data_IF_734166448841
#
_entry.id   IF_734166448841
#
_cell.length_a   1.000
_cell.length_b   1.000
_cell.length_c   1.000
_cell.angle_alpha   90.00
_cell.angle_beta   90.00
_cell.angle_gamma   90.00
#
_symmetry.space_group_name_H-M   'P 1'
#
loop_
_entity.id
_entity.type
_entity.pdbx_description
1 polymer ?
#
# COMPACT_ATOMS: atom_id res chain seq x y z
N UNK A 1 -2.43 -15.04 38.98
CA UNK A 1 -1.53 -16.05 37.84
C UNK A 1 -0.73 -14.44 37.72
N UNK A 2 0.69 -14.96 37.43
CA UNK A 2 1.95 -13.29 36.82
C UNK A 2 1.75 -13.89 35.74
N UNK A 3 1.13 -12.66 34.85
CA UNK A 3 1.37 -12.73 33.32
C UNK A 3 2.85 -12.68 33.26
N UNK A 4 3.41 -13.44 32.46
CA UNK A 4 4.64 -13.48 32.16
C UNK A 4 5.22 -12.15 30.69
N UNK A 5 5.51 -11.16 31.80
CA UNK A 5 6.43 -10.08 31.03
C UNK A 5 7.64 -10.08 29.65
N UNK A 6 6.32 -9.67 28.61
CA UNK A 6 7.27 -10.11 27.45
C UNK A 6 8.12 -9.19 27.24
N UNK A 7 9.67 -9.20 27.54
CA UNK A 7 10.58 -8.65 27.34
C UNK A 7 11.29 -8.72 26.18
N UNK A 8 11.88 -7.39 25.94
CA UNK A 8 12.85 -7.22 24.31
C UNK A 8 14.76 -7.83 24.34
N UNK A 9 14.26 -8.80 23.15
CA UNK A 9 15.34 -9.85 23.52
C UNK A 9 15.84 -9.80 21.66
N UNK A 10 16.87 -10.14 21.33
CA UNK A 10 17.68 -10.01 20.37
C UNK A 10 16.71 -10.56 19.42
N UNK A 11 15.76 -11.59 19.30
CA UNK A 11 14.73 -12.38 18.39
C UNK A 11 13.62 -11.63 18.19
N UNK A 12 13.37 -11.03 19.42
CA UNK A 12 12.29 -10.13 19.23
C UNK A 12 12.42 -8.37 18.14
N UNK A 13 14.29 -8.15 18.79
CA UNK A 13 14.41 -6.78 17.64
C UNK A 13 14.23 -7.40 16.51
N UNK A 14 14.77 -8.54 15.81
CA UNK A 14 15.04 -9.29 14.74
C UNK A 14 13.79 -9.34 13.62
N UNK A 15 12.72 -9.61 14.60
CA UNK A 15 11.55 -9.98 14.40
C UNK A 15 10.97 -8.58 14.39
N UNK A 16 10.73 -7.25 14.77
CA UNK A 16 10.00 -5.95 14.51
C UNK A 16 10.90 -5.26 13.47
N UNK A 17 11.98 -5.58 13.10
CA UNK A 17 13.22 -5.13 12.10
C UNK A 17 12.68 -5.66 10.87
N UNK A 18 12.38 -6.98 10.88
CA UNK A 18 12.14 -7.45 9.44
C UNK A 18 10.71 -7.09 9.05
N UNK A 19 9.63 -6.41 10.18
CA UNK A 19 8.37 -6.17 9.91
C UNK A 19 8.45 -4.95 9.24
N UNK A 20 9.20 -3.83 10.16
CA UNK A 20 9.45 -2.56 9.61
C UNK A 20 10.01 -2.43 7.91
N UNK A 21 10.76 -3.73 7.48
CA UNK A 21 11.68 -3.20 6.27
C UNK A 21 10.45 -3.94 5.46
N UNK A 22 9.46 -5.49 5.71
CA UNK A 22 8.34 -5.55 5.25
C UNK A 22 7.68 -4.42 4.65
N UNK A 23 7.18 -3.43 5.74
CA UNK A 23 5.83 -2.46 6.08
C UNK A 23 6.70 -1.32 4.83
N UNK A 24 8.11 -1.38 4.79
CA UNK A 24 8.93 -0.41 4.32
C UNK A 24 8.76 -0.80 2.61
N UNK A 25 9.02 -1.77 2.23
CA UNK A 25 8.41 -2.49 0.63
C UNK A 25 7.41 -2.26 0.27
N UNK A 26 6.31 -2.86 1.07
CA UNK A 26 5.15 -2.56 0.74
C UNK A 26 4.51 -1.42 0.27
N UNK A 27 4.68 -0.13 1.44
CA UNK A 27 5.22 0.77 0.72
C UNK A 27 5.21 1.69 -0.48
N UNK A 28 6.08 1.45 -0.36
CA UNK A 28 7.05 2.02 -2.10
C UNK A 28 6.27 0.49 -3.22
N UNK A 29 6.22 -0.10 -2.97
CA UNK A 29 4.85 -1.21 -3.97
C UNK A 29 3.61 -0.33 -4.26
N UNK A 30 2.66 0.00 -3.05
CA UNK A 30 1.90 0.76 -2.98
C UNK A 30 1.61 2.36 -3.60
N UNK A 31 2.62 2.74 -3.04
CA UNK A 31 3.48 4.50 -3.90
C UNK A 31 3.44 3.84 -5.83
N UNK A 32 3.83 2.67 -5.72
CA UNK A 32 4.20 2.75 -7.04
C UNK A 32 2.62 2.20 -8.32
N UNK A 33 2.08 1.83 -7.41
CA UNK A 33 0.72 1.16 -7.81
C UNK A 33 -0.62 2.52 -7.98
N UNK A 34 -0.04 3.46 -6.80
CA UNK A 34 -0.62 5.14 -7.00
C UNK A 34 -0.26 5.59 -8.48
N UNK A 35 0.97 5.50 -8.46
CA UNK A 35 0.68 6.35 -9.98
C UNK A 35 0.76 5.68 -11.64
N UNK A 36 1.11 4.35 -11.07
CA UNK A 36 0.61 3.49 -12.28
C UNK A 36 -1.40 3.59 -12.59
N UNK A 37 -2.02 4.02 -11.65
CA UNK A 37 -3.43 4.00 -11.46
C UNK A 37 -3.72 5.25 -11.55
N UNK A 38 -3.16 6.12 -11.24
CA UNK A 38 -3.09 7.63 -11.44
C UNK A 38 -2.95 8.37 -12.85
N UNK A 39 -1.70 7.43 -13.31
CA UNK A 39 -2.18 8.06 -14.94
C UNK A 39 -2.93 7.44 -16.06
N UNK A 40 -3.55 5.79 -15.23
CA UNK A 40 -4.64 5.61 -15.97
C UNK A 40 -6.11 6.13 -16.09
N UNK A 41 -6.05 6.58 -14.71
CA UNK A 41 -7.19 7.66 -14.15
C UNK A 41 -7.43 8.76 -15.17
N UNK A 42 -5.77 9.56 -15.38
CA UNK A 42 -5.85 10.84 -15.72
C UNK A 42 -6.40 10.80 -17.46
N UNK A 43 -5.95 9.49 -17.78
CA UNK A 43 -5.50 9.06 -19.49
C UNK A 43 -7.24 9.31 -19.76
N UNK A 44 -8.27 8.77 -18.85
CA UNK A 44 -9.80 8.25 -19.29
C UNK A 44 -10.73 10.08 -18.81
N UNK A 45 -10.38 10.39 -17.71
CA UNK A 45 -10.66 11.63 -17.16
C UNK A 45 -10.79 12.70 -18.06
N UNK A 46 -9.46 12.98 -18.19
CA UNK A 46 -9.19 14.00 -19.10
C UNK A 46 -9.80 14.34 -20.87
N UNK A 47 -9.93 13.40 -21.39
CA UNK A 47 -10.72 12.85 -22.65
C UNK A 47 -12.47 13.15 -22.09
N UNK A 48 -12.75 13.10 -21.55
CA UNK A 48 -14.13 12.80 -20.63
C UNK A 48 -14.54 14.30 -20.43
N UNK A 49 -13.84 14.79 -19.72
CA UNK A 49 -13.76 16.14 -19.86
C UNK A 49 -13.64 17.67 -20.96
N UNK A 50 -12.47 17.36 -21.46
CA UNK A 50 -12.71 17.60 -22.88
C UNK A 50 -13.63 17.58 -23.70
N UNK A 51 -14.15 16.48 -24.23
CA UNK A 51 -15.26 15.85 -24.98
C UNK A 51 -16.89 16.80 -24.11
N UNK A 52 -16.85 16.36 -22.81
CA UNK A 52 -17.59 17.22 -22.19
C UNK A 52 -17.78 18.73 -22.51
N UNK A 53 -16.62 19.34 -22.15
CA UNK A 53 -16.89 20.50 -22.43
C UNK A 53 -17.00 21.00 -24.11
N UNK A 54 -16.92 19.92 -25.18
CA UNK A 54 -17.14 21.03 -26.52
C UNK A 54 -18.55 20.54 -26.92
N UNK A 55 -18.58 19.30 -26.40
CA UNK A 55 -20.29 18.80 -26.47
C UNK A 55 -21.69 19.84 -25.79
N UNK A 56 -20.47 20.26 -24.40
CA UNK A 56 -21.39 21.86 -24.01
C UNK A 56 -21.88 23.31 -24.99
N UNK A 57 -20.53 23.30 -25.58
CA UNK A 57 -20.53 24.04 -26.08
C UNK A 57 -21.42 24.20 -27.48
N UNK A 58 -20.90 22.95 -28.22
CA UNK A 58 -21.47 22.73 -29.68
C UNK A 58 -23.14 22.94 -29.22
N UNK A 59 -23.70 22.14 -28.20
CA UNK A 59 -25.40 22.11 -27.67
C UNK A 59 -25.49 23.86 -27.79
N UNK A 60 -24.57 24.71 -27.07
CA UNK A 60 -25.30 26.28 -26.93
C UNK A 60 -24.91 26.42 -28.15
N UNK A 61 -24.38 26.49 -28.91
CA UNK A 61 -23.59 27.43 -30.21
C UNK A 61 -24.22 26.73 -31.29
N UNK A 62 -24.99 25.55 -31.16
CA UNK A 62 -25.60 24.77 -32.47
C UNK A 62 -25.89 25.60 -33.88
N UNK A 63 -26.69 26.40 -33.42
CA UNK A 63 -27.66 27.49 -34.56
C UNK A 63 -26.65 28.29 -35.21
N UNK A 64 -25.32 28.40 -34.24
CA UNK A 64 -24.65 29.85 -35.15
C UNK A 64 -23.06 28.68 -35.81
N UNK A 65 -22.77 27.54 -35.29
CA UNK A 65 -21.92 26.92 -35.89
C UNK A 65 -22.09 25.64 -37.52
N UNK A 66 -23.59 25.21 -36.82
CA UNK A 66 -24.13 24.39 -38.23
C UNK A 66 -25.23 25.24 -39.21
N UNK A 67 -24.92 24.69 -40.74
CA UNK A 67 -25.99 25.33 -41.04
C UNK A 67 -27.23 24.23 -41.52
N UNK A 68 -27.21 23.37 -41.06
CA UNK A 68 -28.10 22.46 -40.92
C UNK A 68 -28.50 21.89 -40.06
N UNK A 69 -29.71 21.70 -39.24
CA UNK A 69 -30.00 21.14 -37.92
C UNK A 69 -30.38 19.82 -37.90
N UNK A 70 -30.37 19.20 -38.22
CA UNK A 70 -30.41 17.72 -38.84
C UNK A 70 -28.47 17.31 -38.51
N UNK A 71 -27.72 18.02 -39.12
CA UNK A 71 -26.05 17.83 -39.01
C UNK A 71 -25.34 17.87 -37.96
N UNK A 72 -26.25 19.09 -37.14
CA UNK A 72 -25.58 19.30 -35.75
C UNK A 72 -26.71 18.27 -34.57
N UNK A 73 -27.45 17.76 -34.66
CA UNK A 73 -27.98 16.86 -33.83
C UNK A 73 -27.11 15.62 -34.49
N UNK A 74 -27.13 15.18 -35.26
CA UNK A 74 -26.29 13.88 -35.79
C UNK A 74 -24.47 13.90 -34.64
N UNK A 75 -24.02 15.13 -35.28
CA UNK A 75 -22.77 15.18 -34.68
C UNK A 75 -23.01 15.20 -33.30
N UNK A 76 -23.81 16.01 -32.16
CA UNK A 76 -23.78 16.36 -31.06
C UNK A 76 -24.07 15.08 -30.50
N UNK A 77 -25.21 13.78 -30.95
CA UNK A 77 -24.99 12.77 -30.60
C UNK A 77 -24.37 11.67 -30.72
N UNK A 78 -23.19 12.03 -31.77
CA UNK A 78 -22.15 10.69 -31.53
C UNK A 78 -20.77 11.45 -30.45
N UNK A 79 -20.59 12.52 -30.54
CA UNK A 79 -19.88 13.32 -29.17
C UNK A 79 -20.39 13.08 -27.83
N UNK A 80 -21.54 12.93 -27.54
CA UNK A 80 -22.21 12.26 -26.67
C UNK A 80 -22.06 11.08 -26.21
N UNK A 81 -22.33 9.83 -26.82
CA UNK A 81 -22.37 8.97 -26.91
C UNK A 81 -21.03 8.22 -26.75
N UNK A 82 -19.99 8.91 -27.22
CA UNK A 82 -18.02 8.63 -26.58
C UNK A 82 -18.29 9.14 -25.69
N UNK A 83 -18.71 10.11 -25.08
CA UNK A 83 -18.06 10.68 -23.87
C UNK A 83 -18.82 10.10 -22.92
N UNK A 84 -20.15 9.57 -23.24
CA UNK A 84 -20.76 8.61 -22.52
C UNK A 84 -20.29 6.86 -22.24
N UNK A 85 -19.14 6.81 -23.40
CA UNK A 85 -19.21 5.55 -23.17
C UNK A 85 -17.98 5.53 -22.36
N UNK A 86 -17.06 6.49 -22.47
CA UNK A 86 -15.65 6.53 -21.55
C UNK A 86 -15.81 6.92 -20.24
N UNK A 87 -16.60 7.77 -20.45
CA UNK A 87 -17.00 8.08 -18.65
C UNK A 87 -18.20 6.29 -18.42
N UNK A 88 -18.28 5.62 -18.88
CA UNK A 88 -18.70 4.08 -18.30
C UNK A 88 -17.80 3.42 -17.87
N UNK A 89 -17.05 3.42 -18.89
CA UNK A 89 -15.42 2.90 -18.61
C UNK A 89 -14.99 2.78 -17.43
N UNK A 90 -14.78 4.53 -17.52
CA UNK A 90 -13.91 4.96 -16.58
C UNK A 90 -14.72 4.44 -14.68
N UNK A 91 -15.69 4.91 -15.01
CA UNK A 91 -16.61 4.20 -13.36
C UNK A 91 -16.43 3.00 -13.20
N UNK A 92 -16.43 1.57 -14.54
CA UNK A 92 -16.77 0.48 -14.44
C UNK A 92 -15.48 0.36 -13.64
N UNK A 93 -13.89 0.10 -14.06
CA UNK A 93 -13.04 0.17 -13.91
C UNK A 93 -12.63 0.80 -12.46
N UNK A 94 -13.29 1.83 -12.57
CA UNK A 94 -13.02 2.97 -10.86
C UNK A 94 -11.51 3.25 -10.68
N UNK A 95 -10.79 3.09 -11.40
CA UNK A 95 -9.14 3.53 -11.65
C UNK A 95 -9.14 4.59 -10.37
N UNK A 96 -9.86 5.69 -10.56
CA UNK A 96 -9.69 6.87 -9.31
C UNK A 96 -9.72 6.20 -8.09
N UNK A 97 -10.48 5.33 -7.50
CA UNK A 97 -10.89 4.96 -6.06
C UNK A 97 -9.51 3.77 -6.04
N UNK A 98 -9.32 3.52 -7.16
CA UNK A 98 -8.11 2.19 -6.67
C UNK A 98 -6.87 2.91 -6.66
N UNK A 99 -6.25 4.00 -7.40
CA UNK A 99 -5.20 4.69 -6.93
C UNK A 99 -5.22 5.30 -5.60
N UNK A 100 -6.59 6.20 -5.10
CA UNK A 100 -6.43 6.37 -3.64
C UNK A 100 -6.64 5.32 -2.99
N UNK A 101 -6.79 4.42 -2.54
CA UNK A 101 -6.83 2.87 -1.83
C UNK A 101 -5.34 2.41 -1.84
N UNK A 102 -4.55 2.82 -2.77
CA UNK A 102 -3.29 2.70 -3.21
C UNK A 102 -2.22 3.83 -2.15
N UNK A 103 -2.45 5.13 -2.76
CA UNK A 103 -2.42 6.05 -1.93
C UNK A 103 -2.06 5.85 -0.17
N UNK A 104 -3.57 5.15 0.05
CA UNK A 104 -3.44 5.50 1.73
C UNK A 104 -2.89 4.45 2.05
N UNK A 105 -3.08 2.93 1.55
CA UNK A 105 -1.86 1.84 1.90
C UNK A 105 -0.70 1.86 1.81
N UNK A 106 -0.03 2.97 0.82
CA UNK A 106 1.27 3.28 0.76
C UNK A 106 1.87 4.30 2.29
N UNK A 107 0.93 5.18 2.99
CA UNK A 107 0.69 5.84 3.79
C UNK A 107 0.98 5.64 4.92
N UNK A 108 0.15 4.56 5.13
CA UNK A 108 -0.04 3.59 6.09
C UNK A 108 1.02 2.66 6.59
N UNK A 109 1.61 2.05 5.32
CA UNK A 109 2.31 0.90 5.81
C UNK A 109 3.90 1.73 5.67
N UNK A 110 4.34 2.71 5.00
CA UNK A 110 5.24 4.21 5.73
C UNK A 110 5.37 4.58 7.21
N UNK A 111 4.19 4.50 7.66
CA UNK A 111 3.95 5.58 9.12
C UNK A 111 4.39 4.12 10.09
N UNK A 112 3.81 2.88 9.66
CA UNK A 112 3.98 1.78 10.88
C UNK A 112 5.54 1.23 10.53
N UNK A 113 6.33 1.32 9.32
CA UNK A 113 8.03 1.34 9.21
C UNK A 113 8.56 2.22 9.76
N UNK A 114 8.13 3.86 9.67
CA UNK A 114 9.17 4.38 10.68
C UNK A 114 8.88 4.84 11.91
N UNK A 115 7.72 4.42 12.77
CA UNK A 115 7.30 4.30 13.51
C UNK A 115 8.48 2.96 14.48
N UNK A 116 8.33 1.65 13.60
CA UNK A 116 9.44 0.39 14.04
C UNK A 116 11.08 0.95 14.05
N UNK A 117 10.89 1.83 13.14
CA UNK A 117 12.17 2.46 13.16
C UNK A 117 12.74 3.01 14.38
N UNK A 118 12.06 3.95 14.38
CA UNK A 118 11.74 5.07 15.61
C UNK A 118 12.27 4.15 16.84
N UNK A 119 11.24 3.36 17.08
CA UNK A 119 11.36 2.53 17.86
C UNK A 119 12.86 1.62 18.36
N UNK A 120 13.30 0.97 16.99
CA UNK A 120 14.38 0.14 17.13
C UNK A 120 15.70 1.14 17.56
N UNK A 121 15.58 2.10 16.83
CA UNK A 121 17.05 3.31 17.11
C UNK A 121 17.10 3.97 19.07
N UNK A 122 15.52 3.47 19.72
CA UNK A 122 16.20 3.98 21.26
C UNK A 122 16.70 2.70 21.76
N UNK A 123 17.10 3.40 22.66
CA UNK A 123 17.61 2.28 24.07
C UNK A 123 16.65 1.46 24.54
N UNK A 124 16.65 0.29 24.75
CA UNK A 124 15.53 -0.53 25.18
C UNK A 124 14.73 -0.58 26.48
N UNK A 125 15.34 0.47 27.26
CA UNK A 125 14.87 0.74 28.31
C UNK A 125 13.65 1.88 28.03
N UNK A 126 13.62 2.65 27.12
CA UNK A 126 12.82 4.16 26.42
C UNK A 126 12.04 3.78 25.31
N UNK A 127 11.69 2.56 24.71
CA UNK A 127 11.07 2.23 24.02
C UNK A 127 9.79 1.27 25.10
N UNK A 128 8.60 1.58 23.54
CA UNK A 128 7.59 0.75 24.15
C UNK A 128 7.35 -0.83 25.12
N UNK A 129 6.91 -1.44 25.66
CA UNK A 129 6.78 -2.32 25.80
C UNK A 129 6.70 -3.05 24.68
N UNK A 130 7.73 -4.58 25.11
CA UNK A 130 7.52 -5.13 23.98
C UNK A 130 6.63 -6.37 23.81
N UNK A 131 5.39 -6.37 24.49
CA UNK A 131 3.55 -7.04 24.28
C UNK A 131 3.29 -5.68 23.75
N UNK A 132 3.22 -4.30 23.86
CA UNK A 132 2.57 -3.31 23.41
C UNK A 132 3.07 -3.35 21.97
N UNK A 133 4.17 -2.93 21.16
CA UNK A 133 4.80 -2.96 19.74
C UNK A 133 4.15 -4.41 19.21
N UNK A 134 4.69 -5.59 19.91
CA UNK A 134 4.23 -6.55 19.20
C UNK A 134 2.45 -6.44 18.83
N UNK A 135 1.66 -6.08 19.50
CA UNK A 135 -0.11 -5.89 19.57
C UNK A 135 -0.42 -4.67 18.51
N UNK A 136 0.24 -3.60 18.77
CA UNK A 136 0.40 -2.28 18.04
C UNK A 136 0.72 -2.71 16.36
N UNK A 137 1.75 -3.45 16.37
CA UNK A 137 2.50 -3.53 14.84
C UNK A 137 1.38 -4.79 14.30
N UNK A 138 1.06 -5.79 14.76
CA UNK A 138 0.11 -6.71 14.31
C UNK A 138 -1.45 -5.77 13.86
N UNK A 139 -2.14 -5.41 14.81
CA UNK A 139 -3.62 -5.32 14.62
C UNK A 139 -3.26 -3.73 13.50
N UNK A 140 -1.79 -3.14 13.62
CA UNK A 140 -2.05 -2.20 12.31
C UNK A 140 -2.08 -2.59 10.73
N UNK A 141 -0.77 -3.91 10.97
CA UNK A 141 -0.80 -4.67 10.16
C UNK A 141 -1.80 -5.73 9.29
N UNK A 142 -2.50 -6.61 10.15
CA UNK A 142 -3.60 -7.10 9.60
C UNK A 142 -4.56 -6.07 9.23
N UNK A 143 -5.19 -4.98 9.79
CA UNK A 143 -5.87 -4.04 9.41
C UNK A 143 -5.78 -3.91 8.27
N UNK A 144 -4.28 -3.59 7.95
CA UNK A 144 -3.82 -2.76 5.82
C UNK A 144 -4.01 -3.77 5.19
N UNK A 145 -3.54 -5.26 5.99
CA UNK A 145 -3.99 -6.19 4.67
C UNK A 145 -4.96 -6.61 4.35
N UNK A 146 -6.50 -6.29 5.39
CA UNK A 146 -7.72 -6.42 4.56
C UNK A 146 -8.12 -5.00 3.79
N UNK A 147 -7.38 -3.84 3.77
CA UNK A 147 -7.99 -2.83 2.83
C UNK A 147 -7.18 -2.45 2.04
N UNK A 148 -6.02 -3.31 1.97
CA UNK A 148 -4.75 -3.17 1.11
C UNK A 148 -5.52 -3.29 -0.63
N UNK A 149 -5.17 -2.64 -1.47
CA UNK A 149 -5.47 -3.05 -2.80
C UNK A 149 -4.43 -4.06 -3.35
N UNK A 150 -5.07 -4.99 -3.73
CA UNK A 150 -3.99 -5.79 -5.00
C UNK A 150 -2.85 -5.13 -5.91
N UNK A 151 -1.58 -6.33 -5.96
CA UNK A 151 -1.05 -5.14 -6.53
C UNK A 151 -0.82 -5.80 -7.60
N UNK A 152 -0.46 -5.07 -8.88
CA UNK A 152 -0.24 -5.63 -10.06
C UNK A 152 1.21 -6.54 -10.48
N UNK A 153 1.08 -7.51 -11.64
CA UNK A 153 2.64 -8.21 -11.46
C UNK A 153 3.49 -7.37 -12.11
N UNK A 154 3.40 -6.12 -12.59
CA UNK A 154 4.35 -5.38 -13.79
C UNK A 154 5.05 -4.60 -12.73
N UNK A 155 4.38 -4.43 -11.53
CA UNK A 155 5.10 -3.39 -10.45
C UNK A 155 6.34 -4.53 -9.48
N UNK A 156 5.44 -5.45 -9.34
CA UNK A 156 6.11 -6.31 -8.56
C UNK A 156 7.23 -6.59 -9.53
N UNK A 157 7.27 -6.82 -10.50
CA UNK A 157 8.76 -7.35 -11.63
C UNK A 157 9.34 -5.56 -11.92
N UNK A 158 8.80 -4.75 -11.21
CA UNK A 158 9.58 -3.16 -11.12
C UNK A 158 10.40 -3.33 -9.77
N UNK A 159 9.49 -3.87 -8.86
CA UNK A 159 10.20 -3.82 -8.13
C UNK A 159 11.67 -4.95 -7.77
N UNK A 160 11.37 -5.91 -8.26
CA UNK A 160 12.65 -7.26 -8.12
C UNK A 160 13.58 -6.53 -9.09
N UNK A 161 13.53 -5.31 -10.16
CA UNK A 161 14.62 -4.71 -10.95
C UNK A 161 15.05 -3.69 -9.91
N UNK A 162 14.29 -2.75 -9.27
CA UNK A 162 15.28 -1.84 -8.53
C UNK A 162 15.71 -2.29 -7.41
N UNK A 163 15.37 -3.56 -6.71
CA UNK A 163 15.94 -3.95 -5.40
C UNK A 163 16.35 -5.13 -5.77
N UNK A 164 17.36 -5.35 -6.31
CA UNK A 164 17.79 -6.74 -7.13
C UNK A 164 18.68 -7.36 -5.70
N UNK A 165 19.11 -6.40 -4.57
CA UNK A 165 19.95 -6.98 -3.33
C UNK A 165 19.02 -7.17 -2.31
N UNK A 166 18.89 -7.80 -1.59
CA UNK A 166 17.88 -8.51 -0.85
C UNK A 166 18.12 -8.51 0.51
N UNK A 167 19.40 -7.65 1.07
CA UNK A 167 19.66 -7.48 2.26
C UNK A 167 18.77 -6.84 3.24
N UNK A 168 17.62 -6.02 2.77
CA UNK A 168 16.64 -6.05 3.87
C UNK A 168 15.27 -7.15 3.78
N UNK A 169 14.74 -7.54 4.61
CA UNK A 169 13.78 -8.09 4.64
C UNK A 169 11.98 -7.61 3.70
N UNK A 170 12.11 -8.71 2.51
CA UNK A 170 11.20 -8.39 2.02
C UNK A 170 9.67 -9.03 1.72
N UNK A 171 8.93 -8.06 0.87
CA UNK A 171 7.44 -8.38 1.53
C UNK A 171 6.81 -9.45 0.91
N UNK A 172 5.81 -10.29 1.25
CA UNK A 172 5.35 -11.65 1.11
C UNK A 172 5.37 -11.80 -0.70
N UNK A 173 4.89 -10.69 -0.88
CA UNK A 173 4.14 -10.69 -2.21
C UNK A 173 5.53 -10.78 -3.41
N UNK A 174 6.72 -10.63 -3.03
CA UNK A 174 7.67 -10.82 -3.69
C UNK A 174 8.28 -11.92 -3.49
N UNK A 175 8.77 -12.41 -2.39
CA UNK A 175 9.29 -13.93 -2.00
C UNK A 175 8.66 -14.77 -1.83
N UNK A 176 7.48 -14.98 -2.01
CA UNK A 176 6.53 -16.07 -1.29
C UNK A 176 6.77 -16.58 -0.31
N UNK A 177 6.38 -17.79 -0.03
CA UNK A 177 6.57 -18.33 1.55
C UNK A 177 7.80 -18.26 1.98
N UNK A 178 7.66 -17.78 3.28
CA UNK A 178 8.85 -17.66 4.00
C UNK A 178 8.91 -18.83 4.80
N UNK A 179 10.12 -19.77 5.61
CA UNK A 179 9.90 -20.55 6.33
C UNK A 179 10.13 -20.02 8.16
N UNK A 180 8.63 -20.71 8.80
CA UNK A 180 8.75 -20.07 10.01
C UNK A 180 9.85 -20.80 10.51
N UNK A 181 10.78 -19.60 11.08
CA UNK A 181 11.58 -20.05 12.29
C UNK A 181 11.13 -19.99 13.87
N UNK A 182 11.52 -21.70 14.74
CA UNK A 182 11.00 -21.39 16.14
C UNK A 182 12.26 -21.04 16.99
N UNK A 183 11.77 -20.02 17.88
CA UNK A 183 13.33 -19.21 18.92
C UNK A 183 13.21 -21.25 19.55
N UNK A 184 13.99 -21.17 19.46
CA UNK A 184 14.99 -22.28 20.68
C UNK A 184 15.58 -22.05 22.07
N UNK A 185 15.35 -20.17 22.06
CA UNK A 185 16.30 -19.80 23.52
C UNK A 185 15.16 -20.20 24.89
N UNK A 186 15.94 -20.58 25.56
CA UNK A 186 14.79 -21.15 27.24
C UNK A 186 15.44 -20.25 27.80
N UNK A 187 14.14 -19.57 28.88
CA UNK A 187 14.73 -18.21 29.70
C UNK A 187 14.99 -19.56 30.73
N UNK A 188 16.39 -19.19 31.62
CA UNK A 188 16.78 -20.04 32.45
C UNK A 188 17.02 -18.72 33.57
N UNK A 189 16.41 -19.02 34.78
CA UNK A 189 16.22 -18.10 35.74
C UNK A 189 17.39 -19.10 36.46
N UNK A 190 18.57 -18.65 36.68
CA UNK A 190 19.51 -18.83 37.57
C UNK A 190 19.36 -17.83 39.01
N UNK A 191 19.27 -18.64 40.40
CA UNK A 191 18.66 -17.99 41.67
C UNK A 191 19.07 -16.92 41.99
N UNK A 192 20.05 -16.17 41.15
CA UNK A 192 20.40 -15.09 41.24
C UNK A 192 19.59 -13.54 40.77
N UNK A 193 18.66 -13.68 40.87
CA UNK A 193 17.44 -12.40 40.75
C UNK A 193 17.43 -12.19 39.60
N UNK A 194 18.43 -12.19 39.05
CA UNK A 194 18.42 -11.69 36.80
C UNK A 194 18.36 -12.78 36.14
N UNK A 195 17.10 -12.99 34.96
CA UNK A 195 17.37 -14.04 34.19
C UNK A 195 17.98 -14.30 32.91
N UNK A 196 19.12 -14.66 32.72
CA UNK A 196 20.01 -15.13 31.56
C UNK A 196 19.30 -16.17 30.29
N UNK A 197 19.42 -15.21 29.14
CA UNK A 197 19.14 -16.00 27.71
C UNK A 197 20.25 -17.13 27.85
N UNK A 198 19.79 -18.66 27.47
CA UNK A 198 20.67 -19.57 27.44
C UNK A 198 20.35 -20.17 26.06
N UNK A 199 20.99 -20.71 24.98
CA UNK A 199 20.84 -21.41 23.95
C UNK A 199 21.26 -22.82 24.63
N UNK A 200 20.30 -23.66 24.00
CA UNK A 200 20.54 -25.08 24.10
C UNK A 200 20.89 -25.78 22.74
N UNK A 201 22.23 -26.03 22.73
CA UNK A 201 22.94 -26.76 21.57
C UNK A 201 22.66 -28.13 21.24
#
# INVERSE_FOLDING_TARGET
MEETEVTWNDSLETLVAEEAERCGGLSWLHSECERYFSNFTNWIALPVIILSTVNGFLSGSSQTIFSSPETSSIGLGVVSLFTGVLSTVGSYFAWAKRTEAHRISAIQYQKISKFLAIELSLPKVERVAAKDILKITRDQIERLMEISPAIPESIITKYKKVFPNRDTAQPEVIEGFKKVFINKHEIVHVNDGRPKIAIKT
#
